data_IF_199127231285
#
_entry.id   IF_199127231285
#
_cell.length_a   1.000
_cell.length_b   1.000
_cell.length_c   1.000
_cell.angle_alpha   90.00
_cell.angle_beta   90.00
_cell.angle_gamma   90.00
#
_symmetry.space_group_name_H-M   'P 1'
#
loop_
_entity.id
_entity.type
_entity.pdbx_description
1 polymer ?
#
# COMPACT_ATOMS: atom_id res chain seq x y z
N UNK A 1 46.67 -49.69 -26.08
CA UNK A 1 47.25 -49.60 -25.05
C UNK A 1 47.38 -47.92 -25.21
N UNK A 2 45.72 -47.35 -24.39
CA UNK A 2 45.72 -47.32 -22.75
C UNK A 2 46.09 -46.34 -22.41
N UNK A 3 45.24 -45.35 -22.42
CA UNK A 3 45.21 -43.94 -21.67
C UNK A 3 44.92 -44.06 -20.27
N UNK A 4 45.04 -43.33 -19.37
CA UNK A 4 45.25 -43.44 -18.31
C UNK A 4 45.47 -41.87 -17.07
N UNK A 5 43.92 -41.01 -17.25
CA UNK A 5 43.82 -40.01 -16.90
C UNK A 5 42.98 -40.43 -15.19
N UNK A 6 43.95 -40.52 -14.50
CA UNK A 6 43.87 -40.87 -13.11
C UNK A 6 42.79 -39.56 -12.14
N UNK A 7 41.89 -39.54 -12.05
CA UNK A 7 40.77 -38.62 -11.81
C UNK A 7 40.77 -38.79 -9.71
N UNK A 8 41.88 -38.06 -9.18
CA UNK A 8 41.33 -38.17 -7.67
C UNK A 8 40.22 -37.90 -7.35
N UNK A 9 39.40 -39.11 -7.22
CA UNK A 9 38.59 -39.00 -6.29
C UNK A 9 38.26 -38.58 -4.86
N UNK A 10 38.59 -37.64 -4.21
CA UNK A 10 38.54 -37.85 -2.66
C UNK A 10 37.06 -38.00 -2.26
N UNK A 11 36.83 -38.89 -1.74
CA UNK A 11 36.06 -39.17 -0.78
C UNK A 11 35.11 -38.05 0.46
N UNK A 12 34.20 -37.81 -0.16
CA UNK A 12 33.35 -36.78 0.11
C UNK A 12 32.57 -37.02 1.82
N UNK A 13 32.88 -38.39 1.99
CA UNK A 13 31.55 -38.49 3.20
C UNK A 13 32.57 -38.68 4.46
N UNK A 14 33.24 -38.73 4.65
CA UNK A 14 33.99 -38.35 6.06
C UNK A 14 34.37 -36.71 6.38
N UNK A 15 32.88 -36.30 6.90
CA UNK A 15 33.58 -34.30 7.74
C UNK A 15 33.78 -34.84 9.16
N UNK A 16 34.76 -33.92 9.55
CA UNK A 16 35.39 -34.22 10.72
C UNK A 16 34.10 -33.61 12.06
N UNK A 17 33.94 -34.69 13.05
CA UNK A 17 33.10 -33.61 14.49
C UNK A 17 33.21 -31.93 14.32
N UNK A 18 32.49 -31.22 14.18
CA UNK A 18 32.22 -30.25 14.58
C UNK A 18 32.91 -28.74 13.49
N UNK A 19 32.90 -29.74 12.15
CA UNK A 19 32.94 -28.69 11.13
C UNK A 19 31.36 -28.08 10.77
N UNK A 20 31.72 -26.60 10.41
CA UNK A 20 30.69 -26.21 9.35
C UNK A 20 30.13 -26.56 8.02
N UNK A 21 28.84 -26.98 8.56
CA UNK A 21 28.16 -27.93 6.88
C UNK A 21 27.87 -26.75 5.92
N UNK A 22 27.92 -25.35 6.33
CA UNK A 22 27.75 -24.48 4.96
C UNK A 22 28.86 -24.39 3.95
N UNK A 23 27.64 -24.44 2.58
CA UNK A 23 28.94 -24.95 1.42
C UNK A 23 30.28 -23.29 1.59
N UNK A 24 31.07 -23.25 0.77
CA UNK A 24 32.34 -22.92 1.24
C UNK A 24 32.92 -22.15 2.03
N UNK A 25 32.17 -22.59 3.55
CA UNK A 25 32.35 -22.05 4.77
C UNK A 25 33.85 -22.79 5.47
N UNK A 26 34.55 -22.34 6.32
CA UNK A 26 36.20 -22.93 6.52
C UNK A 26 36.15 -23.12 8.28
N UNK A 27 34.70 -22.32 8.74
CA UNK A 27 35.10 -22.42 10.15
C UNK A 27 34.76 -23.99 10.90
N UNK A 28 35.74 -23.95 11.70
CA UNK A 28 36.21 -24.79 12.64
C UNK A 28 37.22 -26.18 11.05
N UNK A 29 37.75 -25.82 10.33
CA UNK A 29 38.20 -26.84 9.28
C UNK A 29 39.66 -26.18 9.78
N UNK A 30 40.66 -27.41 9.52
CA UNK A 30 42.52 -27.06 9.55
C UNK A 30 42.47 -25.79 8.90
N UNK A 31 43.20 -25.20 9.66
CA UNK A 31 43.64 -23.73 9.22
C UNK A 31 42.43 -22.55 9.02
N UNK A 32 41.49 -22.93 9.31
CA UNK A 32 40.14 -22.15 9.48
C UNK A 32 40.09 -21.11 11.02
N UNK A 33 38.95 -20.53 10.63
CA UNK A 33 38.84 -19.28 12.00
C UNK A 33 38.16 -21.09 12.91
N UNK A 34 38.65 -20.97 14.68
CA UNK A 34 37.77 -21.49 15.51
C UNK A 34 36.79 -20.35 16.17
N UNK A 35 35.32 -21.17 16.06
CA UNK A 35 34.06 -20.43 15.46
C UNK A 35 32.85 -21.44 16.37
N UNK A 36 32.02 -20.89 16.91
CA UNK A 36 30.94 -21.56 17.90
C UNK A 36 30.07 -21.98 16.73
N UNK A 37 29.59 -23.30 16.60
CA UNK A 37 28.72 -24.13 16.18
C UNK A 37 27.21 -24.68 16.68
N UNK A 38 26.48 -24.13 15.76
CA UNK A 38 25.15 -25.09 16.23
C UNK A 38 24.62 -26.16 15.52
N UNK A 39 23.99 -27.17 16.08
CA UNK A 39 23.02 -28.34 15.72
C UNK A 39 21.95 -27.51 15.13
N UNK A 40 21.68 -28.51 13.79
CA UNK A 40 20.46 -28.22 13.46
C UNK A 40 18.93 -28.20 13.90
N UNK A 41 18.07 -27.29 13.99
CA UNK A 41 17.17 -27.36 14.99
C UNK A 41 16.10 -28.58 14.38
N UNK A 42 15.31 -29.64 15.33
CA UNK A 42 14.42 -30.40 15.63
C UNK A 42 12.83 -30.04 15.56
N UNK A 43 13.14 -28.38 15.43
CA UNK A 43 11.19 -27.35 15.56
C UNK A 43 11.49 -27.54 13.87
N UNK A 44 9.71 -26.76 13.86
CA UNK A 44 9.82 -26.10 13.00
C UNK A 44 10.58 -25.19 11.89
N UNK A 45 11.89 -24.86 12.16
CA UNK A 45 12.84 -24.01 11.73
C UNK A 45 13.67 -24.94 11.35
N UNK A 46 13.88 -26.14 11.37
CA UNK A 46 14.32 -27.32 10.35
C UNK A 46 14.79 -26.49 9.11
N UNK A 47 13.21 -26.68 8.38
CA UNK A 47 12.89 -26.51 7.08
C UNK A 47 13.23 -25.90 6.88
N UNK A 48 13.18 -24.06 7.45
CA UNK A 48 14.09 -23.00 7.64
C UNK A 48 15.70 -22.84 6.61
N UNK A 49 16.24 -23.74 7.91
CA UNK A 49 17.97 -23.59 7.92
C UNK A 49 18.50 -24.84 6.88
N UNK A 50 17.65 -25.37 6.65
CA UNK A 50 17.46 -26.24 4.92
C UNK A 50 17.65 -25.46 3.82
N UNK A 51 16.26 -24.82 4.23
CA UNK A 51 16.32 -24.34 2.47
C UNK A 51 17.58 -22.38 2.54
N UNK A 52 17.68 -22.08 3.60
CA UNK A 52 18.24 -21.14 3.57
C UNK A 52 20.07 -21.75 3.51
N UNK A 53 20.52 -22.78 4.13
CA UNK A 53 22.04 -22.94 4.16
C UNK A 53 21.91 -23.30 2.22
N UNK A 54 21.13 -24.31 1.01
CA UNK A 54 20.96 -24.40 -0.42
C UNK A 54 22.14 -25.07 -0.55
N UNK A 55 21.90 -26.44 -0.35
CA UNK A 55 23.50 -27.17 -0.61
C UNK A 55 22.89 -28.12 -1.81
N UNK A 56 23.46 -27.72 -2.99
CA UNK A 56 23.54 -28.60 -4.26
C UNK A 56 24.26 -30.10 -4.05
N UNK A 57 25.05 -30.07 -3.74
CA UNK A 57 26.62 -30.75 -3.85
C UNK A 57 25.95 -32.68 -2.75
N UNK A 58 25.11 -32.12 -1.40
CA UNK A 58 24.94 -33.29 -0.51
C UNK A 58 23.91 -32.82 0.42
N UNK A 59 22.57 -33.38 0.47
CA UNK A 59 21.54 -33.40 1.17
C UNK A 59 22.10 -32.89 2.43
N UNK A 60 21.56 -32.08 3.43
CA UNK A 60 21.94 -31.62 4.96
C UNK A 60 21.82 -32.81 5.35
N UNK A 61 20.70 -33.63 4.97
CA UNK A 61 19.61 -35.06 5.94
C UNK A 61 20.70 -36.01 5.83
N UNK A 62 21.47 -35.94 5.16
CA UNK A 62 22.37 -37.45 4.80
C UNK A 62 23.66 -37.37 5.80
N UNK A 63 24.33 -36.18 6.10
CA UNK A 63 25.27 -35.97 7.14
C UNK A 63 25.42 -36.19 7.79
N UNK A 64 26.38 -36.71 9.20
CA UNK A 64 26.67 -36.78 10.32
C UNK A 64 26.70 -35.77 10.91
N UNK A 65 25.47 -35.78 12.22
CA UNK A 65 25.74 -34.35 12.89
C UNK A 65 25.91 -32.87 11.88
N UNK A 66 25.08 -32.47 11.29
CA UNK A 66 25.29 -31.42 10.53
C UNK A 66 25.21 -30.27 11.43
N UNK A 67 26.22 -28.96 11.71
CA UNK A 67 26.31 -28.12 12.30
C UNK A 67 26.56 -26.76 11.43
N UNK A 68 26.40 -25.73 12.03
CA UNK A 68 26.41 -23.99 11.40
C UNK A 68 26.72 -23.34 12.28
N UNK A 69 28.32 -22.91 11.55
CA UNK A 69 28.58 -21.79 12.78
C UNK A 69 28.40 -20.38 12.70
N UNK A 70 28.27 -19.68 13.79
CA UNK A 70 27.76 -18.73 14.38
C UNK A 70 28.06 -17.37 13.43
N UNK A 71 29.28 -17.40 12.51
CA UNK A 71 29.51 -16.72 11.37
C UNK A 71 28.20 -16.53 10.23
N UNK A 72 26.97 -17.59 10.29
CA UNK A 72 26.49 -17.27 8.91
C UNK A 72 24.84 -16.59 10.01
N UNK A 73 25.12 -16.57 11.18
CA UNK A 73 24.09 -15.67 11.99
C UNK A 73 24.10 -13.95 11.87
N UNK A 74 23.10 -13.41 12.19
CA UNK A 74 23.21 -11.69 12.87
C UNK A 74 23.40 -12.11 13.56
N UNK A 75 24.55 -10.74 14.41
CA UNK A 75 24.67 -10.29 15.52
C UNK A 75 23.29 -9.86 16.32
N UNK A 76 22.38 -9.94 15.90
CA UNK A 76 20.93 -9.56 16.76
C UNK A 76 20.33 -11.29 17.19
N UNK A 77 20.93 -12.42 16.51
CA UNK A 77 20.15 -13.57 17.15
C UNK A 77 21.12 -14.14 17.81
N UNK A 78 22.56 -13.82 17.73
CA UNK A 78 23.14 -14.39 18.82
C UNK A 78 23.36 -13.62 20.02
N UNK A 79 22.80 -14.54 21.05
CA UNK A 79 22.64 -14.19 22.64
C UNK A 79 24.00 -14.40 23.43
N UNK A 80 24.35 -13.56 23.76
CA UNK A 80 25.56 -13.31 24.58
C UNK A 80 25.78 -12.75 26.13
N UNK A 81 24.66 -12.36 26.51
CA UNK A 81 24.37 -11.79 27.83
C UNK A 81 22.66 -13.00 28.18
N UNK A 82 23.01 -12.51 29.49
CA UNK A 82 21.77 -13.29 30.16
C UNK A 82 21.61 -12.18 31.06
N UNK A 83 19.73 -11.60 31.21
CA UNK A 83 19.81 -10.59 32.05
C UNK A 83 18.73 -11.29 33.24
N UNK A 84 18.97 -10.70 34.89
CA UNK A 84 17.61 -10.82 35.37
C UNK A 84 17.66 -9.65 36.08
N UNK A 85 16.11 -9.65 36.94
CA UNK A 85 15.90 -8.20 37.30
C UNK A 85 15.61 -8.94 38.86
N UNK A 86 16.95 -8.27 39.54
CA UNK A 86 17.28 -8.34 41.23
C UNK A 86 15.80 -7.79 42.09
N UNK A 87 15.60 -8.29 43.56
CA UNK A 87 14.46 -8.33 43.99
C UNK A 87 14.13 -6.72 44.48
N UNK A 88 15.07 -5.72 43.86
CA UNK A 88 14.90 -4.24 43.66
C UNK A 88 15.13 -3.91 42.59
N UNK A 89 14.25 -4.37 41.97
CA UNK A 89 13.78 -3.94 40.19
C UNK A 89 15.27 -3.82 39.64
N UNK A 90 16.62 -3.90 39.91
CA UNK A 90 17.39 -3.24 38.92
C UNK A 90 18.45 -4.70 38.15
N UNK A 91 17.66 -4.41 37.31
CA UNK A 91 18.06 -5.64 35.99
C UNK A 91 19.86 -5.23 35.76
N UNK A 92 20.32 -7.19 36.57
CA UNK A 92 21.91 -7.17 35.97
C UNK A 92 22.24 -7.84 34.74
N UNK A 93 22.81 -7.69 33.93
CA UNK A 93 23.37 -7.63 32.75
C UNK A 93 24.80 -8.97 32.82
N UNK A 94 24.83 -10.15 32.63
CA UNK A 94 25.87 -10.91 32.71
C UNK A 94 26.33 -11.50 31.90
N UNK A 95 27.63 -11.64 31.15
CA UNK A 95 28.08 -12.42 29.96
C UNK A 95 28.25 -13.38 30.15
N UNK A 96 27.74 -14.65 29.27
CA UNK A 96 26.84 -15.78 29.11
C UNK A 96 28.91 -16.55 28.51
N UNK A 97 29.02 -17.69 29.40
CA UNK A 97 30.19 -18.32 29.13
C UNK A 97 29.79 -18.87 27.56
N UNK A 98 28.77 -19.22 26.80
CA UNK A 98 28.31 -19.64 25.66
C UNK A 98 27.33 -19.00 24.76
N UNK A 99 28.24 -18.49 23.83
CA UNK A 99 26.95 -17.90 22.97
C UNK A 99 25.50 -18.60 22.77
N UNK A 100 24.59 -18.09 23.04
CA UNK A 100 23.35 -19.18 21.95
C UNK A 100 22.27 -18.44 21.12
N UNK A 101 21.87 -19.01 19.86
CA UNK A 101 20.79 -18.52 19.41
C UNK A 101 19.54 -18.24 19.73
N UNK A 102 19.27 -17.19 19.79
CA UNK A 102 17.45 -16.81 19.55
C UNK A 102 16.57 -18.23 19.74
N UNK A 103 15.56 -17.92 19.76
CA UNK A 103 14.32 -18.88 19.39
C UNK A 103 14.11 -18.57 17.96
N UNK A 104 13.97 -17.94 17.10
CA UNK A 104 13.53 -17.32 15.59
C UNK A 104 14.70 -17.44 14.73
N UNK A 105 15.95 -17.44 15.67
CA UNK A 105 17.56 -17.67 14.42
C UNK A 105 17.47 -18.31 13.26
N UNK A 106 17.65 -17.84 12.07
CA UNK A 106 17.63 -18.37 10.66
C UNK A 106 19.20 -18.01 10.30
N UNK A 107 20.12 -18.65 9.67
CA UNK A 107 21.12 -18.53 8.86
C UNK A 107 20.71 -17.38 7.96
N UNK A 108 21.29 -16.53 7.41
CA UNK A 108 21.14 -15.50 6.79
C UNK A 108 22.07 -14.95 6.18
N UNK A 109 23.29 -15.17 6.85
CA UNK A 109 24.93 -14.31 6.00
C UNK A 109 25.21 -15.39 5.57
N UNK A 110 25.31 -15.57 4.12
CA UNK A 110 26.26 -16.45 3.16
C UNK A 110 27.44 -15.61 2.24
N UNK A 111 28.70 -15.07 2.70
CA UNK A 111 29.31 -13.69 2.16
C UNK A 111 30.26 -14.76 0.76
N UNK A 112 30.01 -16.32 0.39
CA UNK A 112 30.15 -16.48 -0.47
C UNK A 112 29.43 -17.41 -1.61
N UNK A 113 28.62 -17.17 -1.50
CA UNK A 113 27.03 -17.24 -1.81
C UNK A 113 26.85 -16.94 -3.29
N UNK A 114 26.25 -17.15 -4.59
CA UNK A 114 26.75 -16.49 -6.09
C UNK A 114 25.87 -15.47 -5.97
N UNK A 115 25.46 -14.36 -6.06
CA UNK A 115 24.27 -12.94 -6.15
C UNK A 115 22.73 -13.53 -6.43
N UNK A 116 23.06 -14.74 -7.36
CA UNK A 116 21.79 -14.90 -8.01
C UNK A 116 21.26 -16.15 -6.74
N UNK A 117 21.38 -16.65 -5.48
CA UNK A 117 21.13 -17.21 -4.49
C UNK A 117 20.51 -16.00 -3.39
N UNK A 118 21.47 -15.16 -3.78
CA UNK A 118 21.32 -14.26 -2.09
C UNK A 118 19.73 -13.57 -1.70
N UNK A 119 19.39 -13.30 -3.42
CA UNK A 119 17.86 -12.62 -3.26
C UNK A 119 16.55 -13.22 -2.40
N UNK A 120 16.33 -13.10 -1.68
CA UNK A 120 15.07 -13.15 -0.66
C UNK A 120 13.86 -12.73 -2.19
N UNK A 121 13.62 -13.45 -2.79
CA UNK A 121 12.73 -13.46 -3.87
C UNK A 121 11.61 -12.48 -3.14
N UNK A 122 11.44 -11.68 -4.10
CA UNK A 122 10.64 -10.65 -3.71
C UNK A 122 9.13 -11.15 -2.81
N UNK A 123 8.80 -11.16 -1.62
CA UNK A 123 7.50 -11.61 -0.96
C UNK A 123 6.59 -10.94 -2.17
N UNK A 124 6.42 -11.97 -3.52
CA UNK A 124 5.09 -11.97 -3.72
C UNK A 124 3.32 -11.13 -2.82
N UNK A 125 3.29 -10.45 -3.75
CA UNK A 125 2.14 -9.53 -2.76
C UNK A 125 1.22 -10.40 -3.54
N UNK A 126 0.53 -10.66 -1.77
CA UNK A 126 -0.78 -11.34 -1.91
C UNK A 126 -1.93 -11.10 -3.07
N UNK A 127 -2.46 -11.78 -3.68
CA UNK A 127 -3.46 -11.57 -4.79
C UNK A 127 -4.64 -10.74 -4.04
N UNK A 128 -5.03 -10.39 -3.07
CA UNK A 128 -6.06 -9.32 -1.70
C UNK A 128 -5.12 -7.95 -2.28
N UNK A 129 -4.05 -8.03 -1.61
CA UNK A 129 -3.20 -6.62 -2.18
C UNK A 129 -3.22 -6.00 -2.70
N UNK A 130 -3.02 -6.91 -3.95
CA UNK A 130 -2.84 -6.41 -5.29
C UNK A 130 -3.87 -5.67 -5.79
N UNK A 131 -5.02 -6.68 -5.59
CA UNK A 131 -6.36 -6.42 -5.76
C UNK A 131 -6.88 -4.96 -5.74
N UNK A 132 -6.72 -4.89 -3.95
CA UNK A 132 -7.45 -3.43 -3.38
C UNK A 132 -6.31 -2.05 -3.44
N UNK A 133 -4.84 -2.35 -3.83
CA UNK A 133 -4.18 -1.56 -4.06
C UNK A 133 -4.51 -0.91 -5.49
N UNK A 134 -4.89 -1.92 -6.30
CA UNK A 134 -5.64 -1.30 -7.69
C UNK A 134 -6.84 -0.44 -7.93
N UNK A 135 -7.68 -1.16 -6.65
CA UNK A 135 -9.28 -0.86 -6.63
C UNK A 135 -8.94 0.88 -6.26
N UNK A 136 -8.01 1.22 -4.81
CA UNK A 136 -7.66 1.89 -4.45
C UNK A 136 -7.64 3.27 -5.44
N UNK A 137 -6.31 2.85 -6.41
CA UNK A 137 -5.73 3.41 -7.46
C UNK A 137 -7.12 4.10 -8.45
N UNK A 138 -7.89 2.82 -8.99
CA UNK A 138 -9.02 3.50 -9.76
C UNK A 138 -9.82 4.55 -8.90
N UNK A 139 -10.40 4.60 -7.67
CA UNK A 139 -11.03 5.36 -6.25
C UNK A 139 -10.66 6.18 -6.93
N UNK A 140 -8.99 6.39 -6.63
CA UNK A 140 -8.24 7.78 -6.59
C UNK A 140 -8.69 8.37 -7.67
N UNK A 141 -8.07 8.10 -8.98
CA UNK A 141 -8.65 8.97 -10.21
C UNK A 141 -10.02 8.99 -10.16
N UNK A 142 -11.44 7.96 -10.24
CA UNK A 142 -12.34 8.57 -10.15
C UNK A 142 -12.58 9.73 -9.13
N UNK A 143 -12.19 9.90 -8.22
CA UNK A 143 -12.47 11.16 -7.21
C UNK A 143 -11.79 12.17 -7.83
N UNK A 144 -10.77 12.25 -8.57
CA UNK A 144 -10.01 13.62 -9.02
C UNK A 144 -10.73 14.00 -9.96
N UNK A 145 -10.59 12.96 -11.13
CA UNK A 145 -11.74 13.35 -12.32
C UNK A 145 -13.01 14.21 -12.16
N UNK A 146 -13.85 13.44 -11.08
CA UNK A 146 -14.76 14.33 -10.65
C UNK A 146 -14.45 15.30 -9.86
N UNK A 147 -13.65 15.93 -8.91
CA UNK A 147 -13.70 17.24 -8.93
C UNK A 147 -13.13 17.78 -9.99
N UNK A 148 -11.95 17.78 -10.41
CA UNK A 148 -11.67 18.41 -11.85
C UNK A 148 -12.79 19.16 -12.73
N UNK A 149 -13.39 17.94 -13.02
CA UNK A 149 -15.07 17.74 -13.96
C UNK A 149 -16.03 19.24 -13.37
N UNK A 150 -15.71 19.20 -11.82
CA UNK A 150 -16.98 19.90 -11.24
C UNK A 150 -16.65 21.51 -11.03
N UNK A 151 -14.63 21.42 -10.85
CA UNK A 151 -14.43 22.85 -10.38
C UNK A 151 -14.76 23.49 -12.22
N UNK A 152 -13.75 22.82 -13.38
CA UNK A 152 -14.51 23.19 -14.60
C UNK A 152 -16.14 23.97 -15.05
N UNK A 153 -17.03 22.93 -14.48
CA UNK A 153 -18.20 23.27 -14.67
C UNK A 153 -18.70 24.22 -14.11
N UNK A 154 -18.36 24.75 -12.42
CA UNK A 154 -18.33 25.69 -11.51
C UNK A 154 -17.59 26.95 -12.77
N UNK A 155 -16.22 26.81 -13.16
CA UNK A 155 -15.52 28.14 -14.32
C UNK A 155 -16.66 28.39 -15.12
N UNK A 156 -17.22 27.52 -15.94
CA UNK A 156 -17.80 27.76 -17.29
C UNK A 156 -19.05 28.49 -16.72
N UNK A 157 -20.09 27.96 -15.48
CA UNK A 157 -20.77 28.56 -15.38
C UNK A 157 -21.09 29.93 -14.80
N UNK A 158 -19.96 30.09 -13.49
CA UNK A 158 -19.79 30.99 -13.01
C UNK A 158 -20.02 32.50 -13.29
N UNK A 159 -21.27 32.83 -12.95
CA UNK A 159 -21.51 34.73 -13.05
C UNK A 159 -21.22 35.48 -11.98
N UNK A 160 -20.51 36.15 -12.00
CA UNK A 160 -19.91 37.32 -10.96
C UNK A 160 -20.48 38.67 -10.72
N UNK A 161 -21.62 39.06 -12.12
CA UNK A 161 -21.97 40.49 -12.05
C UNK A 161 -23.40 40.68 -12.55
N UNK A 162 -24.35 40.84 -12.65
CA UNK A 162 -25.52 41.08 -13.30
C UNK A 162 -24.61 41.49 -14.70
N UNK A 163 -24.09 42.42 -14.82
CA UNK A 163 -23.62 43.02 -16.24
C UNK A 163 -22.97 41.92 -17.49
N UNK A 164 -22.32 41.01 -16.63
CA UNK A 164 -21.75 39.77 -17.12
C UNK A 164 -22.86 38.70 -17.19
N UNK A 165 -24.21 38.91 -16.35
CA UNK A 165 -25.27 37.59 -16.82
C UNK A 165 -25.89 38.13 -18.26
N UNK A 166 -26.01 39.29 -18.41
CA UNK A 166 -26.97 40.26 -19.55
C UNK A 166 -26.29 40.06 -20.58
N UNK A 167 -25.01 39.84 -20.32
CA UNK A 167 -23.86 40.33 -22.04
C UNK A 167 -24.32 38.72 -22.24
N UNK A 168 -23.98 37.95 -21.67
CA UNK A 168 -24.37 36.30 -22.08
C UNK A 168 -25.83 36.13 -22.53
N UNK A 169 -27.25 36.36 -21.90
CA UNK A 169 -28.30 35.86 -22.44
C UNK A 169 -28.83 36.20 -23.87
N UNK A 170 -27.79 36.72 -24.71
CA UNK A 170 -28.18 36.99 -25.65
C UNK A 170 -27.59 35.44 -27.03
N UNK A 171 -26.55 35.06 -26.30
CA UNK A 171 -25.58 33.59 -26.26
C UNK A 171 -26.66 32.49 -25.45
N UNK A 172 -27.76 32.62 -24.43
CA UNK A 172 -27.99 31.31 -23.93
C UNK A 172 -29.75 31.24 -24.98
N UNK A 173 -29.54 29.79 -24.74
CA UNK A 173 -30.59 28.89 -26.18
C UNK A 173 -31.91 29.11 -24.74
N UNK A 174 -32.62 29.88 -24.46
CA UNK A 174 -33.58 29.94 -23.31
C UNK A 174 -34.89 29.29 -24.15
N UNK A 175 -35.46 27.61 -23.23
CA UNK A 175 -36.73 27.78 -23.81
C UNK A 175 -37.78 28.63 -23.93
N UNK A 176 -38.73 28.04 -25.31
CA UNK A 176 -39.60 28.99 -25.44
C UNK A 176 -41.13 28.80 -24.67
N UNK A 177 -40.67 27.82 -24.07
CA UNK A 177 -41.31 28.09 -22.26
C UNK A 177 -41.26 28.98 -21.32
N UNK A 178 -40.04 29.96 -21.50
CA UNK A 178 -39.67 31.19 -21.03
C UNK A 178 -40.61 32.45 -21.28
N UNK A 179 -41.13 33.66 -21.31
CA UNK A 179 -40.85 34.70 -22.02
C UNK A 179 -39.92 35.49 -20.70
N UNK A 180 -39.11 35.90 -21.24
CA UNK A 180 -37.46 36.29 -20.87
C UNK A 180 -38.01 37.98 -21.25
N UNK A 181 -37.63 38.82 -19.78
CA UNK A 181 -37.99 40.03 -19.92
C UNK A 181 -37.00 41.06 -19.23
N UNK A 182 -36.07 41.69 -19.98
CA UNK A 182 -35.27 42.58 -19.45
C UNK A 182 -35.67 44.08 -19.08
N UNK A 183 -35.06 44.52 -17.15
CA UNK A 183 -35.52 45.24 -16.95
C UNK A 183 -34.33 46.21 -16.75
N UNK A 184 -34.18 47.33 -16.15
CA UNK A 184 -33.04 48.54 -16.02
C UNK A 184 -32.14 47.64 -15.05
N UNK A 185 -33.02 46.77 -13.55
CA UNK A 185 -32.50 46.37 -12.64
C UNK A 185 -32.66 44.73 -12.48
N UNK A 186 -33.25 44.08 -13.35
CA UNK A 186 -33.78 43.14 -13.08
C UNK A 186 -33.96 42.26 -14.35
N UNK A 187 -34.45 40.86 -14.07
CA UNK A 187 -34.41 40.58 -15.79
C UNK A 187 -35.43 39.42 -14.88
N UNK A 188 -36.96 38.96 -16.03
CA UNK A 188 -37.38 38.75 -15.32
C UNK A 188 -37.93 37.06 -16.65
N UNK A 189 -37.85 35.74 -15.69
CA UNK A 189 -38.46 34.83 -16.73
C UNK A 189 -39.48 34.71 -16.40
N UNK A 190 -40.66 34.67 -17.46
CA UNK A 190 -42.51 34.06 -16.56
C UNK A 190 -42.69 33.37 -17.50
N UNK A 191 -43.58 32.16 -16.82
CA UNK A 191 -44.13 31.15 -17.31
C UNK A 191 -45.75 31.83 -17.48
N UNK A 192 -46.30 31.65 -18.65
CA UNK A 192 -47.86 32.06 -18.19
C UNK A 192 -48.83 30.94 -18.53
N UNK A 193 -49.39 30.46 -17.91
CA UNK A 193 -50.46 29.13 -17.71
C UNK A 193 -51.86 29.72 -19.11
N UNK A 194 -52.69 29.06 -19.69
CA UNK A 194 -53.61 29.37 -19.85
C UNK A 194 -55.11 28.63 -20.01
N UNK A 195 -54.63 27.79 -19.28
CA UNK A 195 -55.65 26.57 -18.91
C UNK A 195 -56.82 27.16 -17.75
N UNK A 196 -56.80 28.29 -17.56
CA UNK A 196 -58.30 28.78 -17.03
C UNK A 196 -59.03 29.72 -17.34
N UNK A 197 -58.70 29.72 -19.00
CA UNK A 197 -59.52 31.16 -20.08
C UNK A 197 -58.99 31.87 -19.87
N UNK A 198 -57.85 32.47 -19.08
CA UNK A 198 -57.05 33.66 -18.83
C UNK A 198 -55.79 33.80 -18.69
N UNK A 199 -55.08 34.06 -19.16
CA UNK A 199 -53.26 33.73 -18.89
C UNK A 199 -53.17 34.68 -17.56
N UNK A 200 -52.40 33.49 -16.61
CA UNK A 200 -51.56 33.79 -15.03
C UNK A 200 -50.59 33.27 -15.18
N UNK A 201 -49.80 34.32 -14.71
CA UNK A 201 -48.18 33.80 -14.28
C UNK A 201 -47.91 32.88 -13.52
N UNK A 202 -47.94 31.17 -14.30
CA UNK A 202 -47.75 30.45 -13.12
C UNK A 202 -46.29 30.25 -12.40
N UNK A 203 -45.64 30.53 -12.95
CA UNK A 203 -44.16 30.65 -12.69
C UNK A 203 -43.29 31.91 -12.85
N UNK A 204 -42.86 32.55 -12.24
CA UNK A 204 -41.88 33.46 -12.30
C UNK A 204 -40.33 33.74 -11.65
N UNK A 205 -39.04 34.08 -12.29
CA UNK A 205 -38.17 33.84 -11.95
C UNK A 205 -37.72 35.58 -12.13
N UNK A 206 -37.23 36.13 -10.89
CA UNK A 206 -36.48 37.19 -10.96
C UNK A 206 -35.21 37.29 -10.33
N UNK A 207 -34.29 37.61 -11.37
CA UNK A 207 -32.80 38.14 -11.34
C UNK A 207 -32.66 39.44 -10.95
N UNK A 208 -32.27 39.79 -9.96
CA UNK A 208 -32.03 41.38 -9.53
C UNK A 208 -30.64 41.81 -9.97
N UNK A 209 -30.06 43.10 -10.27
CA UNK A 209 -28.88 43.40 -10.32
C UNK A 209 -27.66 43.16 -9.36
N UNK A 210 -28.68 43.10 -8.20
CA UNK A 210 -27.60 42.66 -6.74
C UNK A 210 -27.08 41.06 -6.69
N UNK A 211 -27.77 40.14 -7.96
CA UNK A 211 -27.28 39.18 -8.01
C UNK A 211 -28.58 38.17 -6.97
N UNK A 212 -29.43 38.34 -6.51
CA UNK A 212 -30.66 37.71 -5.89
C UNK A 212 -31.23 36.98 -6.68
N UNK A 213 -31.62 35.72 -6.28
CA UNK A 213 -32.91 35.17 -7.10
C UNK A 213 -33.69 34.78 -6.00
N UNK A 214 -35.21 35.06 -7.23
CA UNK A 214 -36.49 35.29 -6.76
C UNK A 214 -36.69 34.39 -7.61
N UNK A 215 -37.47 33.06 -6.71
CA UNK A 215 -38.78 32.33 -7.96
C UNK A 215 -40.11 32.14 -7.18
N UNK A 216 -40.73 32.06 -7.84
CA UNK A 216 -42.56 32.07 -7.65
C UNK A 216 -42.85 30.94 -8.37
N UNK A 217 -44.04 30.32 -7.66
CA UNK A 217 -44.86 29.65 -8.31
C UNK A 217 -46.65 30.09 -8.32
N UNK A 218 -47.30 30.27 -8.49
CA UNK A 218 -48.08 31.33 -8.83
C UNK A 218 -47.65 32.47 -7.75
N UNK A 219 -48.75 32.15 -6.62
CA UNK A 219 -48.25 33.21 -5.65
C UNK A 219 -47.14 33.52 -4.51
N UNK A 220 -46.85 31.64 -4.40
CA UNK A 220 -46.27 31.06 -3.48
C UNK A 220 -44.36 31.28 -4.09
N UNK A 221 -43.20 32.48 -3.03
CA UNK A 221 -42.73 32.12 -3.01
C UNK A 221 -41.93 30.92 -2.62
N UNK A 222 -40.96 30.39 -3.33
CA UNK A 222 -39.87 29.13 -3.02
C UNK A 222 -38.75 29.76 -2.81
N UNK A 223 -38.27 28.95 -1.37
CA UNK A 223 -37.44 29.44 -0.74
C UNK A 223 -36.25 28.21 -0.93
N UNK A 224 -34.92 29.19 -1.13
CA UNK A 224 -33.63 28.06 -1.56
C UNK A 224 -33.85 27.13 0.01
N UNK A 225 -34.10 26.21 0.27
CA UNK A 225 -34.03 25.62 1.48
C UNK A 225 -35.43 24.50 1.62
N UNK A 226 -35.70 23.27 0.91
CA UNK A 226 -36.47 22.96 1.69
C UNK A 226 -37.93 22.98 0.95
N UNK A 227 -38.52 22.35 -0.13
CA UNK A 227 -39.82 22.69 -0.59
C UNK A 227 -40.75 22.01 1.04
N UNK A 228 -41.92 22.70 2.04
CA UNK A 228 -42.86 22.41 2.37
C UNK A 228 -44.23 23.16 1.36
N UNK A 229 -44.54 21.92 0.88
CA UNK A 229 -45.90 22.19 0.48
C UNK A 229 -46.86 22.76 1.77
N UNK A 230 -47.86 24.00 0.97
CA UNK A 230 -48.80 23.83 1.79
C UNK A 230 -49.78 22.81 2.54
N UNK A 231 -50.06 22.26 3.26
CA UNK A 231 -51.00 21.04 3.29
C UNK A 231 -52.49 22.30 3.17
N UNK A 232 -53.38 21.40 2.54
CA UNK A 232 -55.00 21.96 2.43
C UNK A 232 -55.63 21.79 2.98
#
# INVERSE_FOLDING_TARGET
>A
MCDYEASVRCDRTERAMGQCCVPNCRGNYDGGPKVRVFSIPKDGRRAKWIRAIRRDDVDIETLRDPKVCELHFKPEYLRTTTSYTDHNGKTIEVAMGLTRLSQDAVPTAFPNSPSNLSDCAPVREEPESKRKRLEDQQLQEAIQLSVESHEDEERQNRVSSFEQLVSLLPGFPVSDFWIVKKLENAILFLHVDDKSGHPEVERSVTVSSDMKVLAFWKNVKLCGGGVSAPDF
#
